data_IF_782622277636
#
_entry.id   IF_782622277636
#
_cell.length_a   1.000
_cell.length_b   1.000
_cell.length_c   1.000
_cell.angle_alpha   90.00
_cell.angle_beta   90.00
_cell.angle_gamma   90.00
#
_symmetry.space_group_name_H-M   'P 1'
#
loop_
_entity.id
_entity.type
_entity.pdbx_description
1 polymer ?
#
# COMPACT_ATOMS: atom_id res chain seq x y z
N UNK A 1 -0.60 17.02 -10.77
CA UNK A 1 0.12 16.53 -9.76
C UNK A 1 -0.27 15.53 -9.18
N UNK A 2 1.21 15.08 -9.08
CA UNK A 2 1.09 13.89 -7.67
C UNK A 2 1.11 13.94 -6.75
N UNK A 3 0.30 13.27 -6.65
CA UNK A 3 -0.19 12.90 -5.09
C UNK A 3 0.78 11.64 -4.37
N UNK A 4 0.71 12.25 -3.14
CA UNK A 4 1.32 11.18 -2.26
C UNK A 4 1.46 10.60 -0.91
N UNK A 5 1.36 9.85 -0.73
CA UNK A 5 1.42 8.78 0.74
C UNK A 5 2.63 8.78 1.34
N UNK A 6 2.32 8.95 2.93
CA UNK A 6 3.36 8.31 3.87
C UNK A 6 2.88 7.82 4.90
N UNK A 7 4.30 6.44 4.39
CA UNK A 7 3.93 5.16 4.93
C UNK A 7 5.12 5.11 5.97
N UNK A 8 5.32 5.96 6.97
CA UNK A 8 6.51 5.71 8.31
C UNK A 8 7.91 5.82 7.38
N UNK A 9 8.33 7.23 7.16
CA UNK A 9 8.95 7.97 6.65
C UNK A 9 9.23 7.21 5.10
N UNK A 10 8.24 6.02 4.63
CA UNK A 10 8.40 5.61 2.89
C UNK A 10 7.27 7.19 2.42
N UNK A 11 7.52 7.82 1.28
CA UNK A 11 7.27 8.90 0.58
C UNK A 11 6.37 8.10 -0.86
N UNK A 12 5.19 7.09 -0.78
CA UNK A 12 4.76 7.06 -1.80
C UNK A 12 4.33 7.90 -2.76
N UNK A 13 4.23 7.69 -3.95
CA UNK A 13 3.59 8.29 -4.92
C UNK A 13 2.30 7.17 -5.83
N UNK A 14 1.20 8.03 -5.21
CA UNK A 14 0.14 7.53 -5.38
C UNK A 14 -0.35 7.55 -7.08
N UNK A 15 -0.53 6.25 -7.80
CA UNK A 15 -0.82 6.47 -9.06
C UNK A 15 -2.95 5.72 -9.13
N UNK A 16 -3.02 6.38 -10.09
CA UNK A 16 -4.83 5.77 -10.25
C UNK A 16 -5.08 4.40 -11.07
N UNK A 17 -3.91 3.84 -11.28
CA UNK A 17 -3.85 2.69 -12.34
C UNK A 17 -2.43 2.17 -11.43
N UNK A 18 -2.25 0.69 -12.00
CA UNK A 18 -0.95 -0.08 -12.04
C UNK A 18 -0.11 0.65 -12.63
N UNK A 19 1.13 0.92 -12.20
CA UNK A 19 1.79 1.66 -12.47
C UNK A 19 3.58 0.62 -12.25
N UNK A 20 4.62 1.32 -12.86
CA UNK A 20 5.76 1.32 -12.96
C UNK A 20 6.71 2.24 -12.59
N UNK A 21 6.49 3.13 -12.76
CA UNK A 21 6.97 4.17 -13.03
C UNK A 21 6.93 4.73 -12.03
N UNK A 22 8.43 5.55 -11.26
CA UNK A 22 8.33 5.93 -9.57
C UNK A 22 8.59 7.36 -10.09
N UNK A 23 8.39 8.43 -9.52
CA UNK A 23 8.78 9.71 -10.05
C UNK A 23 9.87 9.97 -8.83
N UNK A 24 10.54 11.36 -9.00
CA UNK A 24 11.68 11.19 -8.25
C UNK A 24 11.00 11.74 -7.22
N UNK A 25 12.28 11.54 -5.90
CA UNK A 25 11.84 11.85 -4.48
C UNK A 25 10.91 10.97 -4.29
N UNK A 26 10.30 9.82 -4.73
CA UNK A 26 9.51 8.74 -3.98
C UNK A 26 10.11 7.42 -3.89
N UNK A 27 9.71 6.66 -2.37
CA UNK A 27 10.09 5.77 -1.92
C UNK A 27 9.50 4.03 -2.40
N UNK A 28 8.42 4.40 -3.15
CA UNK A 28 7.42 3.45 -4.12
C UNK A 28 6.76 3.66 -4.83
N UNK A 29 5.67 3.32 -5.41
CA UNK A 29 4.47 3.25 -5.63
C UNK A 29 3.22 3.18 -4.85
N UNK A 30 2.07 3.61 -4.73
CA UNK A 30 0.77 2.64 -4.32
C UNK A 30 -0.09 3.11 -4.96
N UNK A 31 -1.00 1.84 -5.66
CA UNK A 31 -1.90 1.98 -6.56
C UNK A 31 -3.20 0.84 -6.00
N UNK A 32 -4.56 1.41 -6.67
CA UNK A 32 -5.34 0.03 -6.76
C UNK A 32 -5.23 -1.09 -7.12
N UNK A 33 -5.79 -1.98 -6.17
CA UNK A 33 -5.74 -3.39 -6.73
C UNK A 33 -6.62 -4.15 -6.24
N UNK A 34 -8.08 -4.29 -7.05
CA UNK A 34 -9.38 -5.41 -6.55
C UNK A 34 -9.72 -4.97 -5.47
N UNK A 35 -9.69 -5.31 -4.21
CA UNK A 35 -10.35 -4.55 -3.17
C UNK A 35 -9.48 -3.69 -2.00
N UNK A 36 -7.93 -3.05 -2.46
CA UNK A 36 -7.18 -2.88 -1.98
C UNK A 36 -5.98 -1.95 -2.70
N UNK A 37 -5.00 -2.26 -2.39
CA UNK A 37 -3.96 -1.34 -2.84
C UNK A 37 -2.67 -1.87 -2.73
N UNK A 38 -1.68 -1.83 -3.84
CA UNK A 38 -0.41 -2.76 -3.89
C UNK A 38 0.22 -1.10 -3.53
N UNK A 39 1.42 -1.67 -2.35
CA UNK A 39 2.55 -0.78 -2.54
C UNK A 39 4.01 -1.73 -2.76
N UNK A 40 4.22 -0.76 -3.43
CA UNK A 40 5.92 -0.98 -4.18
C UNK A 40 7.18 -0.76 -3.10
N UNK A 41 8.42 -0.84 -3.48
CA UNK A 41 9.29 -0.45 -2.80
C UNK A 41 9.94 0.83 -3.86
N UNK A 42 11.36 1.28 -4.25
CA UNK A 42 11.91 2.17 -5.22
C UNK A 42 12.39 1.02 -6.16
N UNK A 43 12.23 0.33 -6.53
CA UNK A 43 12.57 -0.53 -7.59
C UNK A 43 11.50 -1.22 -8.19
N UNK A 44 10.17 -0.63 -7.67
CA UNK A 44 8.64 -0.93 -8.31
C UNK A 44 8.78 -2.32 -7.91
N UNK A 45 9.31 -3.05 -7.22
CA UNK A 45 9.14 -4.47 -6.41
C UNK A 45 7.59 -3.96 -5.52
N UNK A 46 6.50 -5.08 -5.82
CA UNK A 46 5.29 -5.00 -5.05
C UNK A 46 5.94 -5.85 -3.66
N UNK A 47 5.70 -4.94 -2.56
CA UNK A 47 6.11 -5.26 -1.03
C UNK A 47 4.96 -5.70 -0.11
N UNK A 48 3.80 -5.04 0.06
CA UNK A 48 2.73 -4.52 0.79
C UNK A 48 1.52 -4.90 -0.07
N UNK A 49 0.35 -5.06 0.62
CA UNK A 49 -1.05 -4.99 0.18
C UNK A 49 -1.68 -4.79 1.44
N UNK A 50 -2.40 -3.39 1.27
CA UNK A 50 -3.25 -3.31 2.17
C UNK A 50 -4.93 -3.98 1.73
N UNK A 51 -5.38 -5.04 2.61
CA UNK A 51 -6.59 -5.30 1.92
C UNK A 51 -7.45 -4.37 2.95
N UNK A 52 -8.47 -4.27 2.47
CA UNK A 52 -9.91 -3.85 2.77
C UNK A 52 -11.04 -5.23 2.93
N UNK A 53 -11.04 -5.05 4.36
CA UNK A 53 -12.83 -5.83 4.60
C UNK A 53 -13.82 -5.23 4.44
N UNK A 54 -14.81 -5.34 3.90
CA UNK A 54 -16.05 -4.94 3.30
C UNK A 54 -16.80 -5.11 4.46
N UNK A 55 -17.21 -5.92 4.82
CA UNK A 55 -17.61 -6.54 6.07
C UNK A 55 -17.56 -6.27 7.34
N UNK A 56 -16.32 -6.22 7.66
CA UNK A 56 -15.84 -5.63 9.05
C UNK A 56 -15.27 -4.52 8.91
N UNK A 57 -15.37 -3.76 8.00
CA UNK A 57 -14.50 -2.48 7.83
C UNK A 57 -13.11 -1.97 8.20
N UNK A 58 -12.12 -3.34 8.21
CA UNK A 58 -11.16 -3.09 9.17
C UNK A 58 -10.21 -3.43 7.15
N UNK A 59 -9.13 -2.52 7.56
CA UNK A 59 -7.85 -2.89 6.49
C UNK A 59 -6.88 -3.49 7.88
N UNK A 60 -5.94 -3.96 6.53
CA UNK A 60 -4.74 -4.89 7.34
C UNK A 60 -3.56 -4.55 6.02
N UNK A 61 -2.24 -4.68 6.66
CA UNK A 61 -0.85 -5.00 5.83
C UNK A 61 -0.76 -6.44 5.53
N UNK A 62 -1.08 -7.20 4.37
CA UNK A 62 0.11 -8.15 4.02
C UNK A 62 1.03 -8.10 3.15
N UNK A 63 2.15 -9.11 2.77
CA UNK A 63 2.74 -9.05 2.66
C UNK A 63 2.62 -10.10 1.18
N UNK A 64 3.14 -9.12 0.09
CA UNK A 64 3.29 -9.26 -1.73
C UNK A 64 4.17 -10.38 -1.62
N UNK A 65 3.61 -11.81 -2.43
CA UNK A 65 4.29 -13.28 -2.65
C UNK A 65 3.98 -12.76 -4.13
N UNK A 66 4.61 -13.80 -4.60
CA UNK A 66 4.51 -14.40 -5.95
C UNK A 66 4.86 -15.71 -6.54
N UNK A 67 3.47 -16.92 -6.85
CA UNK A 67 3.43 -18.11 -7.41
C UNK A 67 3.44 -17.99 -9.05
N UNK A 68 4.41 -17.93 -9.36
CA UNK A 68 4.62 -17.83 -10.99
C UNK A 68 4.20 -16.95 -11.38
N UNK A 69 2.80 -16.56 -12.51
CA UNK A 69 2.49 -15.20 -13.01
C UNK A 69 1.47 -14.84 -12.12
N UNK A 70 0.87 -15.58 -10.43
CA UNK A 70 -0.08 -15.12 -9.41
C UNK A 70 0.50 -14.47 -8.29
N UNK A 71 -0.02 -13.11 -7.99
CA UNK A 71 0.01 -12.71 -6.89
C UNK A 71 -0.42 -13.38 -5.72
N UNK A 72 0.32 -13.66 -4.43
CA UNK A 72 -0.25 -14.18 -3.32
C UNK A 72 -0.12 -13.37 -2.56
N UNK A 73 -1.42 -13.39 -0.89
CA UNK A 73 -1.14 -12.29 0.01
C UNK A 73 -0.57 -12.98 0.91
N UNK A 74 0.00 -12.99 1.62
CA UNK A 74 1.44 -13.71 3.00
C UNK A 74 1.18 -12.76 4.55
N UNK A 75 0.96 -13.45 5.84
CA UNK A 75 1.26 -12.83 6.47
C UNK A 75 2.57 -11.81 6.32
N UNK A 76 2.75 -10.64 6.84
CA UNK A 76 4.18 -9.86 7.09
C UNK A 76 4.92 -10.29 8.16
N UNK A 77 6.14 -10.50 7.33
CA UNK A 77 7.37 -11.10 7.64
C UNK A 77 8.07 -9.93 8.28
N UNK A 78 9.29 -10.19 9.20
CA UNK A 78 10.04 -8.75 10.64
C UNK A 78 10.61 -8.54 9.19
N UNK A 79 11.18 -8.81 8.27
CA UNK A 79 12.07 -8.10 7.14
C UNK A 79 10.89 -7.16 6.62
N UNK A 80 10.16 -7.03 6.30
CA UNK A 80 9.65 -6.65 5.19
C UNK A 80 8.40 -5.28 6.28
N UNK A 81 8.59 -5.72 7.31
CA UNK A 81 7.57 -5.00 8.45
C UNK A 81 8.69 -3.86 8.84
N UNK A 82 10.36 -4.08 8.92
CA UNK A 82 10.85 -3.42 9.39
C UNK A 82 10.98 -2.53 8.12
N UNK A 83 11.22 -2.96 6.95
CA UNK A 83 11.54 -2.27 5.47
C UNK A 83 10.85 -1.15 5.61
N UNK A 84 9.50 -0.93 6.27
CA UNK A 84 7.96 -0.08 5.85
C UNK A 84 8.09 0.83 7.34
N UNK A 85 9.36 0.28 7.95
CA UNK A 85 8.61 0.94 9.91
C UNK A 85 7.43 0.57 10.59
N UNK A 86 6.90 -0.90 10.27
CA UNK A 86 5.96 -1.37 10.70
C UNK A 86 6.22 -2.36 11.73
N UNK A 87 7.32 -2.69 12.12
CA UNK A 87 7.30 -3.52 12.90
C UNK A 87 7.47 -2.83 14.56
N UNK A 88 7.55 -1.80 14.66
CA UNK A 88 7.67 -1.10 16.10
C UNK A 88 5.48 -0.92 16.36
N UNK A 89 5.02 -1.20 15.34
CA UNK A 89 3.53 -1.21 16.04
C UNK A 89 3.11 -2.46 16.49
N UNK A 90 2.01 -2.14 17.42
CA UNK A 90 1.34 -2.94 17.52
C UNK A 90 0.03 -3.57 16.87
N UNK A 91 -0.86 -4.54 17.03
CA UNK A 91 -2.29 -5.46 16.25
C UNK A 91 -3.13 -4.01 15.72
N UNK A 92 -3.54 -3.28 16.90
CA UNK A 92 -4.21 -2.12 16.76
C UNK A 92 -3.75 -0.72 16.04
N UNK A 93 -2.52 -0.41 16.02
CA UNK A 93 -1.90 0.36 15.75
C UNK A 93 -1.92 0.66 13.96
N UNK A 94 -1.50 -1.25 14.13
CA UNK A 94 -1.18 -1.08 12.49
C UNK A 94 -2.51 -1.68 11.29
N UNK A 95 -3.57 -2.05 12.43
CA UNK A 95 -4.66 -1.75 11.72
C UNK A 95 -5.39 0.08 11.55
N UNK A 96 -5.24 0.25 12.27
CA UNK A 96 -5.62 1.99 12.24
C UNK A 96 -4.86 2.73 11.04
N UNK A 97 -3.88 2.73 10.86
CA UNK A 97 -2.30 3.08 10.20
C UNK A 97 -2.83 2.36 8.50
N UNK A 98 -3.19 1.32 8.77
CA UNK A 98 -3.77 0.66 7.24
C UNK A 98 -5.44 1.23 6.70
N UNK A 99 -6.23 1.42 7.78
CA UNK A 99 -7.69 2.05 7.36
C UNK A 99 -7.55 3.28 6.86
N UNK A 100 -6.32 4.26 7.73
CA UNK A 100 -6.26 5.30 7.33
C UNK A 100 -5.26 5.77 6.04
N UNK A 101 -4.17 4.72 5.52
CA UNK A 101 -3.76 5.22 4.18
C UNK A 101 -4.91 4.68 3.14
N UNK A 102 -5.55 3.63 3.35
CA UNK A 102 -6.89 2.96 2.55
C UNK A 102 -7.66 4.47 2.16
N UNK A 103 -7.97 4.69 3.47
CA UNK A 103 -9.15 5.82 2.93
C UNK A 103 -8.53 7.17 2.58
N UNK A 104 -6.83 7.43 2.40
CA UNK A 104 -6.72 8.66 2.04
C UNK A 104 -6.45 8.26 0.36
N UNK A 105 -6.13 6.78 0.28
CA UNK A 105 -5.54 6.57 -1.79
C UNK A 105 -7.37 6.40 -2.33
N UNK A 106 -8.15 5.93 -1.28
CA UNK A 106 -9.59 6.14 -1.59
C UNK A 106 -10.51 7.26 -2.57
N UNK A 107 -10.02 8.50 -1.13
CA UNK A 107 -10.15 10.05 -1.65
C UNK A 107 -9.41 10.39 -2.78
N UNK A 108 -7.93 9.39 -3.34
CA UNK A 108 -7.21 10.05 -3.94
C UNK A 108 -7.98 9.66 -5.59
N UNK A 109 -7.86 8.54 -4.98
CA UNK A 109 -8.46 7.58 -6.68
C UNK A 109 -9.75 7.71 -7.23
N UNK A 110 -11.25 8.52 -5.78
CA UNK A 110 -12.16 9.13 -6.44
C UNK A 110 -11.95 10.59 -7.05
N UNK A 111 -10.90 11.57 -6.94
CA UNK A 111 -10.78 12.98 -7.10
C UNK A 111 -9.84 12.80 -8.64
N UNK A 112 -9.27 11.64 -9.31
CA UNK A 112 -8.77 11.31 -10.07
C UNK A 112 -10.10 10.58 -11.24
N UNK A 113 -10.76 9.62 -10.78
CA UNK A 113 -11.74 9.63 -11.28
C UNK A 113 -13.12 10.78 -11.61
N UNK A 114 -13.07 11.57 -11.09
CA UNK A 114 -13.77 13.10 -11.41
C UNK A 114 -13.76 13.76 -12.39
N UNK A 115 -13.36 13.55 -13.59
CA UNK A 115 -13.05 14.16 -14.55
C UNK A 115 -13.40 13.19 -16.21
#
# INVERSE_FOLDING_TARGET
>A
MTQFVNLRGKRLAFSAKESSSIPPGASGLIYPKDAGFIITDEQSVERLFIEHDKATGISWFLKVGRRGLRRWFEPTNDETLKAFGLDILDYNASILLAGRIHQQCRKYLSSASGH
#
